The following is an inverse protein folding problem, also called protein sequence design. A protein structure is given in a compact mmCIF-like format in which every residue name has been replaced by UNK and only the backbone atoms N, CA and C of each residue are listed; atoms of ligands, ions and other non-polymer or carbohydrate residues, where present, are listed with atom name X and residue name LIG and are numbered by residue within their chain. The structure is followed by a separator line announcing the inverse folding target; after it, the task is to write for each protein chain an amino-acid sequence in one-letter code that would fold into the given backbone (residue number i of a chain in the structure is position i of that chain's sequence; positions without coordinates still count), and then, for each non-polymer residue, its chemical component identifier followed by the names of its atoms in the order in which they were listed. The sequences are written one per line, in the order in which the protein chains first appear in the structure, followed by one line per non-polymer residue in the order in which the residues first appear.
data_IF_745884941096
#
_entry.id   IF_745884941096
#
_cell.length_a   1.000
_cell.length_b   1.000
_cell.length_c   1.000
_cell.angle_alpha   90.00
_cell.angle_beta   90.00
_cell.angle_gamma   90.00
#
_symmetry.space_group_name_H-M   'P 1'
#
loop_
_entity.id
_entity.type
_entity.pdbx_description
1 polymer ?
#
# COMPACT_ATOMS: atom_id res chain seq x y z
N UNK A 1 1.60 10.30 10.57
CA UNK A 1 0.31 10.68 11.35
C UNK A 1 -0.25 11.58 10.63
N UNK A 2 0.23 12.98 10.52
CA UNK A 2 0.33 14.73 10.71
C UNK A 2 -0.63 14.20 8.80
N UNK A 3 0.85 13.80 7.96
CA UNK A 3 0.20 13.99 6.72
C UNK A 3 -0.98 13.23 5.70
N UNK A 4 -1.69 12.00 6.65
CA UNK A 4 -2.64 10.71 6.52
C UNK A 4 -3.55 12.19 7.09
N UNK A 5 -3.53 12.68 8.13
CA UNK A 5 -4.63 13.57 8.81
C UNK A 5 -5.01 14.51 8.10
N UNK A 6 -4.20 15.03 6.96
CA UNK A 6 -4.71 15.86 6.22
C UNK A 6 -4.80 15.22 5.00
N UNK A 7 -4.65 14.55 4.29
CA UNK A 7 -4.79 13.79 3.27
C UNK A 7 -6.35 13.37 3.41
N UNK A 8 -7.11 12.60 3.99
CA UNK A 8 -8.30 12.40 4.56
C UNK A 8 -9.45 13.97 4.29
N UNK A 9 -9.16 14.74 5.07
CA UNK A 9 -9.46 16.01 5.23
C UNK A 9 -9.66 16.39 3.66
N UNK A 10 -8.83 16.56 2.69
CA UNK A 10 -8.50 17.16 1.04
C UNK A 10 -9.42 16.15 0.44
N UNK A 11 -9.57 14.86 0.89
CA UNK A 11 -9.97 13.63 -0.13
C UNK A 11 -11.60 13.93 0.41
N UNK A 12 -11.84 14.26 1.68
CA UNK A 12 -13.17 14.38 2.22
C UNK A 12 -14.11 15.64 1.56
N UNK A 13 -13.41 16.79 1.16
CA UNK A 13 -13.94 18.00 0.26
C UNK A 13 -13.83 17.83 -1.05
N UNK A 14 -12.78 17.27 -1.62
CA UNK A 14 -12.80 16.66 -3.07
C UNK A 14 -13.76 15.68 -3.50
N UNK A 15 -14.34 14.81 -2.49
CA UNK A 15 -15.29 13.67 -2.68
C UNK A 15 -16.85 14.33 -2.52
N UNK A 16 -16.92 15.82 -1.95
CA UNK A 16 -18.38 16.50 -1.94
C UNK A 16 -18.05 17.17 -3.41
N UNK A 17 -17.34 17.87 -3.52
CA UNK A 17 -17.12 19.10 -4.93
C UNK A 17 -17.58 18.06 -5.90
N UNK A 18 -16.52 16.47 -5.95
CA UNK A 18 -16.32 15.90 -7.24
C UNK A 18 -17.50 14.95 -7.69
N UNK A 19 -18.17 14.82 -6.39
CA UNK A 19 -19.12 13.45 -6.31
C UNK A 19 -18.68 12.15 -6.92
N UNK A 20 -17.19 11.91 -7.15
CA UNK A 20 -16.64 10.70 -7.33
C UNK A 20 -16.23 9.95 -5.96
N UNK A 21 -16.39 8.22 -6.31
CA UNK A 21 -16.07 7.75 -4.84
C UNK A 21 -14.38 8.37 -4.49
N UNK A 22 -14.30 8.19 -3.09
CA UNK A 22 -12.99 8.53 -2.37
C UNK A 22 -11.94 7.66 -2.95
N UNK A 23 -10.64 7.58 -3.31
CA UNK A 23 -9.67 6.96 -3.86
C UNK A 23 -9.33 6.29 -2.00
N UNK A 24 -8.55 7.52 -0.97
CA UNK A 24 -8.91 7.14 0.25
C UNK A 24 -9.41 7.65 0.75
N UNK A 25 -10.58 6.40 1.70
CA UNK A 25 -11.25 5.97 2.66
C UNK A 25 -10.43 6.05 4.16
N UNK A 26 -11.23 7.10 5.41
CA UNK A 26 -10.87 7.20 6.72
C UNK A 26 -10.81 5.48 7.13
N UNK A 27 -11.43 4.47 6.75
CA UNK A 27 -10.75 3.49 7.05
C UNK A 27 -9.55 2.97 6.38
N UNK A 28 -9.15 3.29 5.23
CA UNK A 28 -8.07 2.45 4.65
C UNK A 28 -6.78 3.64 5.04
N UNK A 29 -6.75 4.68 5.80
CA UNK A 29 -6.07 5.69 6.43
C UNK A 29 -5.69 5.07 7.59
N UNK A 30 -6.75 4.26 8.71
CA UNK A 30 -6.46 3.65 9.65
C UNK A 30 -5.86 2.70 9.47
N UNK A 31 -6.25 1.65 8.41
CA UNK A 31 -5.84 0.17 8.19
C UNK A 31 -4.00 0.67 7.88
N UNK A 32 -3.75 1.67 7.16
CA UNK A 32 -2.47 2.08 6.81
C UNK A 32 -1.59 2.32 7.38
N UNK A 33 -2.00 2.85 8.87
CA UNK A 33 -0.92 3.35 9.82
C UNK A 33 -0.99 2.27 10.80
N UNK A 34 -1.86 0.88 10.61
CA UNK A 34 -2.18 -0.76 11.37
C UNK A 34 -0.19 -0.93 10.71
N UNK A 35 0.71 -1.10 11.52
CA UNK A 35 1.77 -2.02 11.21
C UNK A 35 1.46 -3.42 11.97
N UNK A 36 0.90 -4.42 10.19
CA UNK A 36 0.74 -5.40 11.31
C UNK A 36 2.37 -6.29 10.45
N UNK A 37 2.62 -6.80 11.45
CA UNK A 37 3.85 -7.87 11.04
C UNK A 37 3.87 -9.42 10.80
N UNK A 38 4.11 -9.74 9.62
CA UNK A 38 3.79 -11.03 9.51
C UNK A 38 5.00 -12.24 9.99
N UNK A 39 5.10 -12.70 10.45
CA UNK A 39 6.41 -13.67 10.79
C UNK A 39 5.89 -15.02 10.11
N UNK A 40 6.98 -15.38 9.23
CA UNK A 40 7.07 -16.45 7.77
C UNK A 40 8.28 -17.51 8.70
N UNK A 41 8.17 -17.56 9.67
CA UNK A 41 9.50 -18.68 10.88
C UNK A 41 8.48 -20.22 10.54
N UNK A 42 7.30 -20.43 10.36
CA UNK A 42 6.87 -21.43 10.28
C UNK A 42 6.85 -22.06 8.81
N UNK A 43 7.25 -21.44 8.12
CA UNK A 43 6.76 -21.42 6.42
C UNK A 43 8.39 -22.23 6.33
N UNK A 44 9.15 -21.03 6.62
CA UNK A 44 10.83 -21.20 6.61
C UNK A 44 11.08 -22.66 7.25
N UNK A 45 10.89 -23.06 8.37
CA UNK A 45 10.76 -24.05 8.75
C UNK A 45 10.38 -25.35 8.49
N UNK A 46 9.21 -25.09 7.88
CA UNK A 46 8.22 -26.14 7.55
C UNK A 46 9.06 -26.68 5.96
N UNK A 47 9.68 -25.81 5.05
CA UNK A 47 10.02 -25.61 3.61
C UNK A 47 11.76 -24.89 3.50
N UNK A 48 12.29 -25.91 3.89
CA UNK A 48 13.81 -25.12 4.21
C UNK A 48 14.23 -24.82 2.58
N UNK A 49 14.11 -25.49 1.47
CA UNK A 49 14.46 -24.92 0.29
C UNK A 49 13.05 -23.31 0.12
N UNK A 50 12.53 -23.39 -0.02
CA UNK A 50 11.45 -22.13 -0.06
C UNK A 50 12.51 -20.59 0.51
N UNK A 51 12.72 -20.00 -0.54
CA UNK A 51 13.17 -18.81 -0.03
C UNK A 51 12.43 -17.37 -0.63
N UNK A 52 11.63 -16.70 0.28
CA UNK A 52 10.93 -15.70 -0.05
C UNK A 52 11.71 -14.60 -0.02
N UNK A 53 11.21 -13.68 -1.19
CA UNK A 53 11.87 -12.58 -2.29
C UNK A 53 11.84 -12.04 -1.02
N UNK A 54 12.41 -10.97 -0.49
CA UNK A 54 12.17 -9.60 0.29
C UNK A 54 11.25 -8.77 -0.33
N UNK A 55 10.49 -8.14 0.61
CA UNK A 55 9.19 -7.47 0.28
C UNK A 55 10.54 -6.17 0.00
N UNK A 56 11.34 -5.48 -0.10
CA UNK A 56 11.79 -4.08 -0.35
C UNK A 56 11.98 -4.60 -1.85
N UNK A 57 12.35 -5.39 -2.21
CA UNK A 57 12.67 -6.10 -3.96
C UNK A 57 11.68 -6.40 -4.56
N UNK A 58 10.40 -6.67 -3.65
CA UNK A 58 9.14 -6.74 -4.72
C UNK A 58 8.30 -5.54 -4.93
N UNK A 59 8.70 -4.54 -3.45
CA UNK A 59 8.26 -3.41 -4.00
C UNK A 59 8.35 -1.96 -5.08
N UNK A 60 10.27 -2.83 -5.12
CA UNK A 60 10.74 -1.80 -5.71
C UNK A 60 10.25 -2.13 -7.66
N UNK A 61 10.56 -3.78 -7.66
CA UNK A 61 9.94 -3.92 -8.85
C UNK A 61 8.67 -3.61 -9.41
N UNK A 62 7.31 -3.73 -8.34
CA UNK A 62 6.29 -3.14 -8.23
C UNK A 62 6.18 -1.95 -8.74
N UNK A 63 6.83 -0.88 -7.70
CA UNK A 63 7.23 0.85 -8.96
C UNK A 63 7.35 0.68 -10.15
N UNK A 64 8.52 0.01 -10.16
CA UNK A 64 9.41 -0.09 -11.71
C UNK A 64 8.45 -0.35 -13.02
N UNK A 65 7.74 -1.30 -13.00
CA UNK A 65 6.50 -1.38 -13.22
C UNK A 65 5.54 -0.91 -13.36
N UNK A 66 4.77 -0.21 -12.55
CA UNK A 66 3.67 0.24 -12.62
C UNK A 66 4.08 1.94 -13.25
N UNK A 67 5.72 2.40 -13.29
CA UNK A 67 6.15 3.82 -14.34
C UNK A 67 6.29 3.54 -15.36
N UNK A 68 6.70 2.01 -15.62
CA UNK A 68 6.75 1.33 -17.63
C UNK A 68 5.48 1.59 -17.80
N UNK A 69 4.56 1.33 -17.05
CA UNK A 69 3.13 1.27 -17.35
C UNK A 69 2.21 2.54 -17.66
N UNK A 70 2.77 3.71 -16.74
CA UNK A 70 2.43 5.39 -17.16
C UNK A 70 3.31 5.72 -18.32
N UNK A 71 4.21 5.10 -18.58
CA UNK A 71 4.54 5.60 -19.95
C UNK A 71 4.03 5.36 -21.04
N UNK A 72 3.74 3.73 -21.45
CA UNK A 72 2.69 3.80 -22.58
C UNK A 72 1.42 4.77 -23.03
N UNK A 73 0.81 5.00 -22.63
CA UNK A 73 -0.23 6.13 -22.27
C UNK A 73 -0.53 7.22 -22.94
#
# INVERSE_FOLDING_TARGET
PFLLGIAWRIEKIKSFFTKQKPLITKESVRIAQSKTYFDNTKIKNAFPAIKFTPLKKTIDEACKKYLAQQEVQ
#
